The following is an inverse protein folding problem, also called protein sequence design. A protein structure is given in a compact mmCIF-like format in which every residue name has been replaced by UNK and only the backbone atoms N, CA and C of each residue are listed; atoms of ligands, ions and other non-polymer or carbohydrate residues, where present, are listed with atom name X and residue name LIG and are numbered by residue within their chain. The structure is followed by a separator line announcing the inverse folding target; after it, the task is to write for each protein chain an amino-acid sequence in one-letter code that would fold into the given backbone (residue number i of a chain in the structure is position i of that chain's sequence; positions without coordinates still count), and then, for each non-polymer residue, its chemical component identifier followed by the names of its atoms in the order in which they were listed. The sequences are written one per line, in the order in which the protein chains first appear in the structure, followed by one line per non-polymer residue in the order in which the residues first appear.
data_IF_809451655621
#
_entry.id   IF_809451655621
#
_cell.length_a   1.000
_cell.length_b   1.000
_cell.length_c   1.000
_cell.angle_alpha   90.00
_cell.angle_beta   90.00
_cell.angle_gamma   90.00
#
_symmetry.space_group_name_H-M   'P 1'
#
loop_
_entity.id
_entity.type
_entity.pdbx_description
1 polymer ?
#
# COMPACT_ATOMS: atom_id res chain seq x y z
N UNK A 1 15.30 -0.41 10.69
CA UNK A 1 13.99 -0.32 10.40
C UNK A 1 12.87 -1.32 8.91
N UNK A 2 11.81 -1.43 9.72
CA UNK A 2 10.78 -2.29 8.95
C UNK A 2 10.35 -1.60 7.63
N UNK A 3 10.39 -1.73 6.54
CA UNK A 3 9.11 -1.52 5.30
C UNK A 3 8.45 -1.85 5.03
N UNK A 4 7.16 -1.15 4.92
CA UNK A 4 6.23 -2.57 3.90
C UNK A 4 5.95 -2.19 2.40
N UNK A 5 5.72 -2.55 1.56
CA UNK A 5 6.14 -2.19 0.13
C UNK A 5 4.67 -3.09 -0.58
N UNK A 6 3.79 -2.07 -1.12
CA UNK A 6 2.86 -2.50 -1.90
C UNK A 6 4.11 -2.71 -3.44
N UNK A 7 3.69 -4.02 -4.00
CA UNK A 7 4.00 -3.53 -5.56
C UNK A 7 3.07 -4.89 -6.16
N UNK A 8 3.03 -4.95 -7.15
CA UNK A 8 3.12 -6.15 -8.24
C UNK A 8 3.85 -6.84 -8.94
N UNK A 9 5.12 -6.31 -9.23
CA UNK A 9 6.30 -6.35 -9.77
C UNK A 9 7.45 -7.66 -8.79
N UNK A 10 6.84 -6.33 -7.29
CA UNK A 10 7.99 -7.29 -6.32
C UNK A 10 8.57 -5.77 -5.67
N UNK A 11 9.73 -5.07 -6.44
CA UNK A 11 10.01 -4.09 -5.62
C UNK A 11 9.95 -3.13 -6.09
N UNK A 12 9.03 -2.82 -7.18
CA UNK A 12 8.80 -1.45 -7.84
C UNK A 12 7.50 -0.94 -6.86
N UNK A 13 7.32 0.15 -6.86
CA UNK A 13 6.76 0.65 -6.44
C UNK A 13 5.29 1.07 -7.43
N UNK A 14 4.69 0.14 -7.76
CA UNK A 14 3.56 -0.55 -9.14
C UNK A 14 2.24 -0.24 -8.31
N UNK A 15 2.27 -0.28 -7.41
CA UNK A 15 0.90 -0.77 -7.04
C UNK A 15 0.45 0.15 -5.91
N UNK A 16 -1.19 0.37 -6.25
CA UNK A 16 -1.73 1.23 -5.65
C UNK A 16 -1.79 0.95 -4.02
N UNK A 17 -1.84 1.43 -2.88
CA UNK A 17 -1.88 1.21 -1.54
C UNK A 17 -3.08 0.61 -1.13
N UNK A 18 -3.89 1.15 -1.56
CA UNK A 18 -5.93 0.61 -2.09
C UNK A 18 -6.17 -0.60 -2.24
N UNK A 19 -5.15 -1.17 -3.74
CA UNK A 19 -5.61 -2.22 -4.31
C UNK A 19 -4.42 -3.65 -3.49
N UNK A 20 -3.92 -3.03 -2.93
CA UNK A 20 -2.84 -4.26 -2.74
C UNK A 20 -2.96 -5.55 -2.51
N UNK A 21 -2.96 -6.52 -2.86
CA UNK A 21 -3.06 -7.80 -2.00
C UNK A 21 -2.34 -8.70 -1.26
N UNK A 22 -0.76 -8.19 -0.79
CA UNK A 22 -0.07 -8.54 -0.01
C UNK A 22 1.30 -7.27 0.05
N UNK A 23 1.76 -7.22 1.02
CA UNK A 23 2.76 -6.39 1.29
C UNK A 23 4.37 -7.02 1.49
N UNK A 24 5.56 -6.98 0.15
CA UNK A 24 6.78 -7.19 0.95
C UNK A 24 7.37 -6.31 1.95
N UNK A 25 7.68 -7.03 3.37
CA UNK A 25 8.21 -6.61 3.90
C UNK A 25 10.10 -6.64 3.79
N UNK A 26 10.67 -5.70 3.97
CA UNK A 26 11.93 -5.21 4.24
C UNK A 26 12.72 -4.82 5.57
N UNK A 27 13.62 -5.69 5.92
CA UNK A 27 14.29 -4.97 6.69
C UNK A 27 15.60 -4.17 6.43
N UNK A 28 15.76 -2.59 6.36
CA UNK A 28 16.37 -1.78 6.38
C UNK A 28 17.80 -1.54 7.12
N UNK A 29 18.64 -1.67 6.69
CA UNK A 29 19.98 -1.08 8.11
C UNK A 29 21.06 -0.83 7.09
N UNK A 30 21.33 0.15 7.25
CA UNK A 30 22.57 0.89 6.51
C UNK A 30 23.16 0.95 5.15
N UNK A 31 21.96 1.17 4.00
CA UNK A 31 21.79 1.15 2.71
C UNK A 31 21.48 0.08 2.66
N UNK A 32 21.26 -0.70 3.07
CA UNK A 32 21.23 -2.36 2.59
C UNK A 32 19.54 -2.83 2.99
N UNK A 33 18.71 -2.85 2.21
CA UNK A 33 17.01 -3.44 2.17
C UNK A 33 17.29 -4.85 1.69
N UNK A 34 17.12 -5.38 2.72
CA UNK A 34 16.69 -7.45 2.56
C UNK A 34 15.21 -7.84 2.70
N UNK A 35 14.55 -8.25 1.81
CA UNK A 35 12.97 -8.73 2.16
C UNK A 35 12.92 -9.98 3.17
N UNK A 36 12.56 -9.78 4.43
CA UNK A 36 12.25 -10.56 5.78
C UNK A 36 11.25 -11.52 5.20
N UNK A 37 10.13 -10.66 4.76
CA UNK A 37 8.37 -11.75 4.86
C UNK A 37 7.84 -11.17 3.52
N UNK A 38 6.75 -11.75 3.57
CA UNK A 38 5.72 -11.43 2.58
C UNK A 38 4.39 -11.58 3.64
N UNK A 39 3.34 -10.43 3.03
CA UNK A 39 2.48 -10.47 4.14
C UNK A 39 0.98 -10.38 2.81
N UNK A 40 -0.15 -11.42 3.20
CA UNK A 40 -1.17 -11.10 2.06
C UNK A 40 -2.27 -10.52 3.17
N UNK A 41 -2.67 -9.74 2.45
CA UNK A 41 -4.06 -8.90 2.92
C UNK A 41 -4.98 -8.64 2.24
N UNK A 42 -6.41 -8.44 3.03
CA UNK A 42 -7.34 -7.87 1.90
C UNK A 42 -7.51 -6.37 1.70
N UNK A 43 -8.21 -6.10 0.29
CA UNK A 43 -8.05 -4.92 -0.35
C UNK A 43 -8.50 -3.67 0.47
N UNK A 44 -7.89 -2.90 0.95
CA UNK A 44 -8.61 -2.19 1.28
C UNK A 44 -9.28 -0.99 0.76
N UNK A 45 -9.65 -0.90 -0.62
CA UNK A 45 -10.20 -0.79 -1.59
C UNK A 45 -11.37 -1.95 -1.87
N UNK A 46 -12.22 -2.12 -1.44
CA UNK A 46 -13.30 -3.49 -2.28
C UNK A 46 -14.63 -2.78 -2.78
N UNK A 47 -14.48 -1.48 -3.49
CA UNK A 47 -15.54 -1.15 -4.10
C UNK A 47 -16.77 -1.02 -3.74
N UNK A 48 -16.55 -1.10 -2.15
CA UNK A 48 -18.35 -1.23 -1.59
C UNK A 48 -19.35 -0.48 -2.41
N UNK A 49 -20.22 -0.04 -3.12
CA UNK A 49 -21.19 0.58 -3.27
C UNK A 49 -21.75 1.42 -2.19
N UNK A 50 -22.37 0.74 -1.14
CA UNK A 50 -22.80 1.19 -0.19
C UNK A 50 -21.32 2.21 0.95
N UNK A 51 -20.26 1.63 0.53
CA UNK A 51 -19.42 2.45 1.18
C UNK A 51 -19.66 4.65 1.26
N UNK A 52 -19.47 5.00 2.15
CA UNK A 52 -19.97 5.94 2.06
C UNK A 52 -19.17 6.72 1.41
N UNK A 53 -19.19 7.75 0.09
CA UNK A 53 -18.05 8.84 -0.40
C UNK A 53 -17.70 9.45 0.40
N UNK A 54 -16.44 9.51 0.89
CA UNK A 54 -15.38 10.31 1.72
C UNK A 54 -15.54 12.38 1.31
N UNK A 55 -16.53 12.69 0.43
CA UNK A 55 -16.56 14.03 -0.03
C UNK A 55 -15.43 14.81 0.98
N UNK A 56 -14.92 14.90 1.56
CA UNK A 56 -13.82 15.49 2.93
C UNK A 56 -12.57 15.37 2.55
N UNK A 57 -12.51 14.25 2.62
CA UNK A 57 -10.92 13.64 2.04
C UNK A 57 -10.55 13.70 0.66
N UNK A 58 -11.83 13.64 -0.43
CA UNK A 58 -11.72 13.95 -1.65
C UNK A 58 -11.49 15.13 -1.97
N UNK A 59 -12.04 15.92 -1.20
CA UNK A 59 -12.17 17.97 -1.98
C UNK A 59 -10.65 17.82 -1.32
N UNK A 60 -10.65 17.83 0.12
CA UNK A 60 -9.02 17.66 0.54
C UNK A 60 -7.58 17.26 -0.41
N UNK A 61 -7.56 16.54 -1.16
CA UNK A 61 -6.27 16.37 -2.33
C UNK A 61 -6.58 17.06 -3.19
N UNK A 62 -8.32 17.11 -3.85
CA UNK A 62 -8.49 17.66 -4.85
C UNK A 62 -7.82 19.46 -4.79
N UNK A 63 -7.70 19.95 -4.44
CA UNK A 63 -7.51 21.40 -3.82
C UNK A 63 -5.79 22.06 -3.26
N UNK A 64 -5.10 20.64 -3.15
CA UNK A 64 -4.07 20.87 -2.81
C UNK A 64 -2.75 20.51 -3.46
#
# INVERSE_FOLDING_TARGET
MLIAVASKTGTEVDQHFGHAESFKIFKYRKGNPLQVSEVEVEKYCSFDPDHPFRHRQFDGIAEA
#
